data_IF_838014009722
#
_entry.id   IF_838014009722
#
_cell.length_a   1.000
_cell.length_b   1.000
_cell.length_c   1.000
_cell.angle_alpha   90.00
_cell.angle_beta   90.00
_cell.angle_gamma   90.00
#
_symmetry.space_group_name_H-M   'P 1'
#
loop_
_entity.id
_entity.type
_entity.pdbx_description
1 polymer ?
#
# COMPACT_ATOMS: atom_id res chain seq x y z
N UNK A 1 -16.00 -24.72 4.57
CA UNK A 1 -15.60 -23.82 3.81
C UNK A 1 -13.91 -23.55 4.08
N UNK A 2 -13.21 -24.28 3.34
CA UNK A 2 -11.71 -23.59 3.68
C UNK A 2 -11.14 -22.51 3.56
N UNK A 3 -10.17 -21.99 4.35
CA UNK A 3 -9.58 -20.55 4.38
C UNK A 3 -9.18 -20.22 3.08
N UNK A 4 -8.99 -20.57 2.43
CA UNK A 4 -7.85 -20.51 1.07
C UNK A 4 -8.32 -20.63 -0.10
N UNK A 5 -10.79 -20.44 -0.20
CA UNK A 5 -11.04 -20.26 -1.48
C UNK A 5 -10.85 -19.08 -2.22
N UNK A 6 -10.28 -18.03 -1.85
CA UNK A 6 -10.49 -16.77 -2.49
C UNK A 6 -8.68 -15.94 -2.04
N UNK A 7 -7.94 -17.12 -1.98
CA UNK A 7 -6.35 -16.56 -1.74
C UNK A 7 -5.56 -16.71 -3.17
N UNK A 8 -4.65 -15.87 -3.66
CA UNK A 8 -4.26 -16.15 -4.73
C UNK A 8 -2.35 -15.68 -4.38
N UNK A 9 -1.43 -16.43 -5.07
CA UNK A 9 -0.43 -15.92 -5.09
C UNK A 9 0.16 -15.73 -6.55
N UNK A 10 1.39 -14.39 -6.83
CA UNK A 10 2.20 -14.37 -7.77
C UNK A 10 3.54 -14.28 -6.84
N UNK A 11 4.89 -14.45 -7.89
CA UNK A 11 5.90 -13.62 -8.04
C UNK A 11 6.00 -12.33 -8.36
N UNK A 12 6.04 -11.24 -8.71
CA UNK A 12 6.76 -10.35 -9.27
C UNK A 12 8.11 -9.78 -9.23
N UNK A 13 8.65 -9.30 -9.98
CA UNK A 13 9.91 -9.33 -10.18
C UNK A 13 10.81 -7.28 -10.21
N UNK A 14 9.56 -6.90 -10.93
CA UNK A 14 9.64 -5.80 -11.17
C UNK A 14 9.15 -4.82 -10.74
N UNK A 15 9.30 -3.49 -10.03
CA UNK A 15 8.64 -2.29 -9.83
C UNK A 15 7.15 -2.26 -10.46
N UNK A 16 7.53 -2.22 -11.97
CA UNK A 16 6.43 -1.81 -12.47
C UNK A 16 5.36 -3.15 -12.85
N UNK A 17 5.00 -3.98 -12.09
CA UNK A 17 4.44 -5.19 -11.79
C UNK A 17 3.74 -4.91 -11.06
N UNK A 18 3.94 -4.55 -9.78
CA UNK A 18 3.32 -3.61 -8.44
C UNK A 18 2.27 -2.31 -9.30
N UNK A 19 3.00 -1.50 -9.61
CA UNK A 19 2.31 -0.27 -10.42
C UNK A 19 1.09 -1.10 -10.93
N UNK A 20 0.97 -1.93 -12.50
CA UNK A 20 0.52 -2.34 -13.28
C UNK A 20 -0.88 -3.16 -12.21
N UNK A 21 -0.61 -4.06 -11.23
CA UNK A 21 -1.03 -4.86 -10.39
C UNK A 21 -2.06 -3.54 -9.52
N UNK A 22 -1.82 -2.87 -8.83
CA UNK A 22 -2.45 -1.67 -8.36
C UNK A 22 -3.41 -0.83 -8.93
N UNK A 23 -2.77 -0.11 -10.39
CA UNK A 23 -3.94 0.18 -10.75
C UNK A 23 -5.13 -1.01 -11.28
N UNK A 24 -4.29 -1.93 -11.59
CA UNK A 24 -5.90 -2.81 -12.64
C UNK A 24 -6.80 -3.40 -11.05
N UNK A 25 -6.12 -3.46 -10.46
CA UNK A 25 -7.44 -3.58 -8.71
C UNK A 25 -8.28 -2.52 -8.72
N UNK A 26 -7.64 -1.28 -8.24
CA UNK A 26 -8.33 -0.30 -8.18
C UNK A 26 -9.52 -0.02 -9.27
N UNK A 27 -9.07 0.25 -10.46
CA UNK A 27 -9.76 0.35 -11.88
C UNK A 27 -11.04 -0.88 -11.72
N UNK A 28 -10.81 -1.89 -11.26
CA UNK A 28 -11.83 -3.15 -11.24
C UNK A 28 -12.90 -2.79 -10.17
N UNK A 29 -12.82 -1.95 -9.31
CA UNK A 29 -13.41 -1.61 -7.95
C UNK A 29 -15.25 -1.08 -9.14
N UNK A 30 -16.33 -1.87 -8.94
CA UNK A 30 -17.41 -1.23 -9.02
C UNK A 30 -18.10 0.04 -8.88
N UNK A 31 -17.76 0.59 -9.29
CA UNK A 31 -18.85 2.19 -8.93
C UNK A 31 -19.72 2.76 -7.92
N UNK A 32 -20.64 1.31 -7.60
CA UNK A 32 -21.65 1.38 -6.89
C UNK A 32 -21.04 1.09 -5.15
N UNK A 33 -19.69 0.41 -5.46
CA UNK A 33 -18.83 0.19 -3.74
C UNK A 33 -18.59 1.97 -3.40
N UNK A 34 -18.34 2.25 -4.35
CA UNK A 34 -17.33 3.33 -4.24
C UNK A 34 -18.20 4.78 -3.62
N UNK A 35 -19.54 4.72 -3.24
CA UNK A 35 -20.76 5.31 -3.52
C UNK A 35 -20.83 5.71 -1.78
N UNK A 36 -20.71 4.79 -1.18
CA UNK A 36 -21.36 5.32 0.85
C UNK A 36 -19.73 5.63 1.26
N UNK A 37 -19.94 6.50 1.49
CA UNK A 37 -19.31 7.38 2.75
C UNK A 37 -18.69 6.58 4.00
N UNK A 38 -20.00 6.05 4.49
CA UNK A 38 -19.23 5.46 5.39
C UNK A 38 -19.21 3.70 5.62
N UNK A 39 -18.92 3.36 4.44
CA UNK A 39 -18.78 2.15 3.66
C UNK A 39 -17.93 2.01 2.62
N UNK A 40 -16.64 2.46 2.59
CA UNK A 40 -15.72 2.47 1.78
C UNK A 40 -15.22 1.21 1.69
N UNK A 41 -14.41 0.81 0.16
CA UNK A 41 -13.84 -0.06 -0.41
C UNK A 41 -12.83 -0.58 0.97
N UNK A 42 -12.38 -1.00 1.83
CA UNK A 42 -11.34 -1.29 2.40
C UNK A 42 -10.16 -2.16 2.25
N UNK A 43 -9.11 -1.57 1.42
CA UNK A 43 -8.07 -2.53 1.33
C UNK A 43 -6.69 -2.75 2.35
N UNK A 44 -6.79 -3.80 2.92
CA UNK A 44 -5.41 -3.68 3.56
C UNK A 44 -4.20 -3.94 2.86
N UNK A 45 -3.11 -3.36 3.25
CA UNK A 45 -1.84 -3.60 2.27
C UNK A 45 -0.90 -4.07 3.66
N UNK A 46 -0.86 -5.16 3.59
CA UNK A 46 0.47 -5.69 4.46
C UNK A 46 1.53 -6.08 4.16
N UNK A 47 2.72 -6.79 4.86
CA UNK A 47 3.69 -7.40 4.49
C UNK A 47 5.14 -6.33 4.97
N UNK A 48 6.55 -6.88 4.62
CA UNK A 48 7.57 -6.83 4.85
C UNK A 48 7.99 -5.42 4.64
N UNK A 49 9.32 -5.01 5.92
CA UNK A 49 10.00 -3.71 5.81
C UNK A 49 10.04 -3.77 4.31
N UNK A 50 9.83 -1.99 3.59
CA UNK A 50 10.57 -1.77 2.38
C UNK A 50 9.82 -2.64 1.40
N UNK A 51 8.86 -3.29 1.71
CA UNK A 51 7.94 -3.94 0.44
C UNK A 51 7.52 -3.45 -0.87
N UNK A 52 7.43 -1.89 -0.87
CA UNK A 52 6.92 -1.25 -1.54
C UNK A 52 4.90 -1.31 -1.86
N UNK A 53 5.07 -1.86 -0.15
CA UNK A 53 3.12 -1.25 0.02
C UNK A 53 2.49 -0.12 -0.37
N UNK A 54 3.48 1.11 -0.33
CA UNK A 54 2.86 2.30 -0.92
C UNK A 54 2.69 3.19 -2.09
N UNK A 55 3.25 1.88 -2.98
CA UNK A 55 2.98 2.05 -4.43
C UNK A 55 1.69 1.08 -4.50
N UNK A 56 0.53 0.27 -3.84
CA UNK A 56 -0.35 -0.03 -3.54
C UNK A 56 -1.14 1.15 -3.61
N UNK A 57 -1.49 1.94 -2.44
CA UNK A 57 -2.49 3.27 -2.36
C UNK A 57 -1.96 4.47 -3.53
N UNK A 58 -0.88 4.11 -3.82
CA UNK A 58 -0.69 5.77 -4.61
C UNK A 58 -0.99 5.44 -5.99
N UNK A 59 -0.53 4.36 -6.51
CA UNK A 59 -1.21 3.95 -8.06
C UNK A 59 -2.64 3.68 -8.41
N UNK A 60 -3.21 2.49 -7.41
CA UNK A 60 -4.28 2.28 -7.02
C UNK A 60 -5.10 3.79 -6.97
N UNK A 61 -4.54 5.02 -6.43
CA UNK A 61 -5.29 6.32 -6.11
C UNK A 61 -5.42 6.58 -7.55
N UNK A 62 -4.53 6.81 -8.34
CA UNK A 62 -4.04 7.47 -9.65
C UNK A 62 -5.17 6.52 -10.76
N UNK A 63 -5.01 5.50 -10.61
CA UNK A 63 -6.34 4.85 -11.02
C UNK A 63 -7.69 4.86 -10.95
N UNK A 64 -8.14 5.50 -9.68
CA UNK A 64 -9.54 5.85 -9.18
C UNK A 64 -9.77 7.28 -9.58
N UNK A 65 -8.65 7.97 -9.46
CA UNK A 65 -8.90 9.68 -9.74
C UNK A 65 -8.72 10.30 -10.95
N UNK A 66 -7.91 9.53 -11.86
CA UNK A 66 -7.69 9.67 -12.81
C UNK A 66 -6.26 10.93 -12.87
N UNK A 67 -5.22 11.06 -11.97
CA UNK A 67 -4.33 11.98 -11.71
C UNK A 67 -3.17 10.76 -11.06
N UNK A 68 -2.23 12.02 -11.75
CA UNK A 68 -0.55 11.26 -11.89
C UNK A 68 -0.63 11.44 -10.66
N UNK A 69 -0.15 10.52 -9.62
CA UNK A 69 0.87 10.36 -8.28
C UNK A 69 1.53 11.08 -7.97
N UNK A 70 2.60 11.72 -9.07
CA UNK A 70 3.45 12.80 -8.58
C UNK A 70 2.96 14.17 -8.52
N UNK A 71 1.82 14.44 -8.98
CA UNK A 71 0.85 15.77 -8.68
C UNK A 71 0.37 15.73 -7.35
N UNK A 72 0.20 14.36 -6.72
CA UNK A 72 -0.43 14.16 -5.47
C UNK A 72 0.72 15.02 -4.23
N UNK A 73 0.40 16.03 -3.42
CA UNK A 73 1.47 16.77 -2.78
C UNK A 73 1.12 17.01 -1.57
N UNK A 74 0.90 15.96 -0.05
CA UNK A 74 0.67 16.31 0.92
C UNK A 74 1.24 17.46 1.77
N UNK A 75 0.76 18.52 2.68
CA UNK A 75 1.49 18.78 3.76
C UNK A 75 2.42 17.94 4.42
N UNK A 76 4.05 19.06 4.67
CA UNK A 76 4.96 18.53 5.25
C UNK A 76 4.62 18.85 6.94
N UNK A 77 5.19 17.91 7.71
CA UNK A 77 5.21 18.36 8.60
C UNK A 77 6.31 19.49 9.29
N UNK A 78 5.05 20.74 9.56
CA UNK A 78 5.81 22.15 10.15
C UNK A 78 5.30 22.56 8.97
N UNK A 79 5.16 23.06 7.88
CA UNK A 79 4.66 23.55 7.23
C UNK A 79 3.31 24.51 7.12
N UNK A 80 3.26 25.52 7.65
CA UNK A 80 1.80 26.53 7.99
C UNK A 80 1.06 27.59 7.20
N UNK A 81 0.05 28.44 7.58
CA UNK A 81 -0.71 28.87 6.56
C UNK A 81 -0.48 30.13 7.03
N UNK A 82 -1.03 31.11 6.61
CA UNK A 82 -1.24 32.47 7.17
C UNK A 82 -2.60 32.54 7.52
N UNK A 83 -3.78 32.87 8.16
CA UNK A 83 -4.84 32.66 8.67
C UNK A 83 -5.31 33.85 8.62
N UNK A 84 -6.83 34.34 8.52
CA UNK A 84 -7.44 35.59 9.67
C UNK A 84 -7.74 35.17 11.09
N UNK A 85 -7.41 35.77 12.16
CA UNK A 85 -7.27 35.38 13.28
C UNK A 85 -9.25 35.10 14.14
N UNK A 86 -9.94 35.35 13.06
CA UNK A 86 -11.55 35.13 13.45
C UNK A 86 -11.78 33.76 12.45
N UNK A 87 -10.96 32.93 11.94
CA UNK A 87 -11.39 31.58 11.41
C UNK A 87 -10.75 30.57 12.37
N UNK A 88 -10.56 30.58 13.56
CA UNK A 88 -10.83 30.02 15.06
C UNK A 88 -11.91 29.56 15.44
N UNK A 89 -11.29 27.94 15.58
CA UNK A 89 -12.37 27.80 16.50
C UNK A 89 -13.04 27.92 18.00
N UNK A 90 -13.85 27.95 19.03
CA UNK A 90 -13.74 28.30 20.34
C UNK A 90 -12.61 27.58 21.36
N UNK A 91 -12.44 26.62 20.69
CA UNK A 91 -11.28 26.25 22.03
C UNK A 91 -9.44 26.67 21.31
N UNK A 92 -9.28 27.04 20.29
CA UNK A 92 -8.25 27.26 19.98
C UNK A 92 -7.87 29.37 20.08
N UNK A 93 -9.39 29.45 20.55
CA UNK A 93 -9.22 30.80 20.18
C UNK A 93 -9.04 31.16 21.97
N UNK A 94 -9.83 30.11 22.83
CA UNK A 94 -9.26 29.77 24.18
C UNK A 94 -7.84 29.42 24.64
N UNK A 95 -7.56 28.33 23.82
CA UNK A 95 -5.82 28.14 23.59
C UNK A 95 -5.21 29.63 23.74
N UNK A 96 -5.30 30.29 22.43
CA UNK A 96 -4.70 31.36 22.42
C UNK A 96 -4.78 32.77 23.33
N UNK A 97 -6.14 32.67 24.11
CA UNK A 97 -6.29 33.71 25.03
C UNK A 97 -5.47 33.11 26.53
N UNK A 98 -5.08 32.40 26.52
CA UNK A 98 -4.29 31.85 27.75
C UNK A 98 -2.88 31.94 27.22
N UNK A 99 -2.31 31.46 26.36
CA UNK A 99 -1.04 31.79 25.52
C UNK A 99 -0.80 33.14 25.86
N UNK A 100 -2.13 33.88 25.39
CA UNK A 100 -1.73 36.08 25.64
C UNK A 100 -1.76 36.51 26.96
N UNK A 101 -2.71 35.52 27.98
CA UNK A 101 -2.46 36.08 28.99
C UNK A 101 -1.11 36.39 30.01
N UNK A 102 -0.01 35.04 29.54
CA UNK A 102 0.95 34.99 30.11
C UNK A 102 1.87 35.79 29.24
N UNK A 103 1.75 36.35 28.49
CA UNK A 103 3.19 37.05 27.39
C UNK A 103 2.77 38.54 26.84
N UNK A 104 3.67 39.74 27.28
CA UNK A 104 2.89 41.08 26.74
C UNK A 104 2.54 41.18 25.41
N UNK A 105 1.22 41.89 25.64
CA UNK A 105 0.72 42.70 24.43
C UNK A 105 1.47 43.28 23.56
N UNK A 106 1.64 43.20 22.64
CA UNK A 106 1.07 43.77 21.42
C UNK A 106 -0.19 43.04 20.26
N UNK A 107 -1.23 43.67 20.67
CA UNK A 107 -2.31 43.51 19.31
C UNK A 107 -2.28 43.90 18.24
N UNK A 108 -1.12 43.28 17.13
CA UNK A 108 -1.15 43.53 15.85
C UNK A 108 -0.94 42.28 15.40
N UNK A 109 -2.53 41.31 15.15
CA UNK A 109 -1.86 40.47 13.73
C UNK A 109 -3.50 39.86 13.34
N UNK A 110 -3.85 40.41 12.51
CA UNK A 110 -5.09 40.29 11.95
C UNK A 110 -5.20 38.43 11.48
N UNK A 111 -3.95 37.92 10.89
CA UNK A 111 -3.71 36.90 10.85
C UNK A 111 -2.33 36.13 11.88
N UNK A 112 -3.13 34.83 11.68
CA UNK A 112 -2.20 34.17 12.57
C UNK A 112 -1.81 32.59 11.51
N UNK A 113 -0.40 32.24 12.16
CA UNK A 113 0.12 30.97 11.31
C UNK A 113 -0.10 29.65 12.15
N UNK A 114 -0.97 28.54 11.33
CA UNK A 114 -1.14 27.33 11.72
C UNK A 114 -0.95 26.38 10.90
N UNK A 115 -0.61 25.18 11.77
CA UNK A 115 -0.37 24.12 10.69
C UNK A 115 -1.38 23.90 9.16
N UNK A 116 -0.80 23.53 8.39
CA UNK A 116 -1.42 23.71 7.56
C UNK A 116 -1.59 22.61 6.90
N UNK A 117 -3.16 22.19 6.79
CA UNK A 117 -3.64 20.52 6.91
C UNK A 117 -4.58 20.17 5.62
N UNK A 118 -4.81 21.22 4.65
CA UNK A 118 -4.77 21.13 3.51
C UNK A 118 -4.31 21.79 2.11
N UNK A 119 -3.93 20.67 0.80
CA UNK A 119 -3.74 22.00 -0.54
C UNK A 119 -4.77 21.69 -1.83
N UNK A 120 -4.90 22.56 -2.25
CA UNK A 120 -5.58 22.20 -3.40
C UNK A 120 -4.48 21.86 -4.92
N UNK A 121 -5.06 21.14 -5.53
CA UNK A 121 -3.97 20.30 -6.60
C UNK A 121 -4.66 20.47 -7.98
N UNK A 122 -4.34 20.24 -9.35
CA UNK A 122 -4.95 20.35 -10.06
C UNK A 122 -3.72 19.15 -11.15
N UNK A 123 -3.92 17.80 -11.36
CA UNK A 123 -3.34 17.01 -12.37
C UNK A 123 -4.48 16.83 -13.57
N UNK A 124 -4.05 16.81 -14.59
CA UNK A 124 -4.61 16.22 -15.83
C UNK A 124 -6.24 17.28 -15.88
N UNK A 125 -6.10 18.21 -15.11
CA UNK A 125 -7.59 18.79 -15.44
C UNK A 125 -8.78 18.27 -14.47
N UNK A 126 -8.16 17.67 -13.58
CA UNK A 126 -8.77 17.24 -12.35
C UNK A 126 -8.42 18.31 -11.08
N UNK A 127 -9.27 18.71 -10.75
CA UNK A 127 -9.07 19.62 -9.23
C UNK A 127 -9.19 18.31 -7.84
N UNK A 128 -8.30 18.66 -7.18
CA UNK A 128 -8.04 17.52 -6.14
C UNK A 128 -8.36 18.35 -5.02
N UNK A 129 -8.52 17.85 -4.20
CA UNK A 129 -7.83 18.15 -2.37
C UNK A 129 -7.30 17.22 -1.83
N UNK A 130 -6.09 17.50 -1.41
CA UNK A 130 -5.07 16.77 -0.41
C UNK A 130 -4.81 17.12 0.88
N UNK A 131 -5.17 16.55 1.70
CA UNK A 131 -4.89 16.92 3.13
C UNK A 131 -4.10 15.30 3.70
N UNK A 132 -4.18 15.64 5.17
CA UNK A 132 -3.32 14.95 6.17
C UNK A 132 -1.51 14.92 5.74
N UNK A 133 -0.47 14.09 6.36
CA UNK A 133 0.72 13.84 6.21
C UNK A 133 1.36 12.66 5.41
N UNK A 134 2.05 12.88 4.80
CA UNK A 134 2.72 11.93 3.62
C UNK A 134 3.11 10.65 4.59
N UNK A 135 3.26 9.07 3.94
CA UNK A 135 3.19 8.38 4.42
C UNK A 135 2.39 7.75 5.97
N UNK A 136 1.62 8.57 6.55
CA UNK A 136 0.98 8.54 8.31
C UNK A 136 -0.51 8.33 7.40
N UNK A 137 -1.38 9.32 7.19
CA UNK A 137 -2.38 9.17 7.01
C UNK A 137 -2.68 10.84 6.00
N UNK A 138 -3.38 10.08 5.08
CA UNK A 138 -3.43 10.87 3.64
C UNK A 138 -4.62 11.06 3.23
N UNK A 139 -5.37 11.93 2.62
CA UNK A 139 -6.89 12.13 2.00
C UNK A 139 -6.37 12.86 0.72
N UNK A 140 -7.46 12.18 -0.73
CA UNK A 140 -7.60 12.83 -1.54
C UNK A 140 -8.58 12.93 -2.12
N UNK A 141 -9.54 13.89 -1.98
CA UNK A 141 -10.78 13.82 -2.49
C UNK A 141 -10.96 14.94 -4.16
N UNK A 142 -11.44 13.83 -5.22
CA UNK A 142 -11.85 14.66 -6.35
C UNK A 142 -12.49 14.26 -7.04
N UNK A 143 -13.19 15.59 -8.14
CA UNK A 143 -14.14 14.60 -8.62
C UNK A 143 -14.34 14.04 -10.08
N UNK A 144 -14.84 12.65 -9.65
CA UNK A 144 -14.52 12.20 -11.01
C UNK A 144 -16.22 11.80 -11.56
N UNK A 145 -16.25 12.19 -12.97
CA UNK A 145 -16.99 12.26 -13.48
C UNK A 145 -18.68 12.72 -12.67
N UNK A 146 -18.56 13.55 -12.47
CA UNK A 146 -19.83 14.27 -11.33
C UNK A 146 -20.23 13.53 -10.13
N UNK A 147 -19.01 12.81 -9.38
CA UNK A 147 -19.41 12.53 -7.96
C UNK A 147 -17.99 12.30 -7.56
N UNK A 148 -18.01 12.97 -6.21
CA UNK A 148 -16.68 12.97 -5.38
C UNK A 148 -16.46 11.74 -4.85
N UNK A 149 -15.24 11.49 -5.28
CA UNK A 149 -14.65 10.30 -4.60
C UNK A 149 -13.59 10.84 -3.62
N UNK A 150 -13.14 9.98 -2.70
CA UNK A 150 -12.14 10.23 -1.38
C UNK A 150 -11.21 8.93 -1.26
N UNK A 151 -10.55 9.15 -1.73
CA UNK A 151 -9.23 8.00 -1.92
C UNK A 151 -8.39 8.33 -0.59
N UNK A 152 -8.48 7.62 0.44
CA UNK A 152 -7.50 8.12 1.63
C UNK A 152 -6.63 6.84 1.63
N UNK A 153 -5.26 6.87 2.64
CA UNK A 153 -4.57 5.60 3.12
C UNK A 153 -4.37 6.07 4.24
N UNK A 154 -4.17 5.11 5.23
CA UNK A 154 -3.58 5.07 6.58
C UNK A 154 -2.48 4.60 7.18
N UNK A 155 -1.27 4.56 7.55
CA UNK A 155 -0.50 2.91 8.21
C UNK A 155 -0.65 3.37 9.55
N UNK A 156 -0.99 1.92 10.58
CA UNK A 156 -1.54 2.24 11.54
C UNK A 156 -0.46 1.79 12.52
N UNK A 157 0.48 1.33 11.85
CA UNK A 157 1.73 1.02 12.69
C UNK A 157 2.59 2.60 12.98
N UNK A 158 2.10 3.55 12.75
CA UNK A 158 3.08 4.81 12.98
C UNK A 158 1.86 5.71 13.74
N UNK A 159 1.52 4.96 15.09
CA UNK A 159 0.83 5.51 15.88
C UNK A 159 1.33 7.02 16.95
N UNK A 160 2.08 7.74 16.08
CA UNK A 160 2.85 9.08 16.73
C UNK A 160 3.10 10.23 15.93
N UNK A 161 2.65 9.93 14.40
CA UNK A 161 2.81 11.05 13.42
C UNK A 161 1.64 11.45 12.51
N UNK A 162 0.35 11.28 12.77
CA UNK A 162 -0.75 11.52 12.28
C UNK A 162 -1.20 12.95 12.46
N UNK A 163 -1.57 13.57 10.91
CA UNK A 163 -2.24 15.30 10.86
C UNK A 163 -3.39 15.54 12.01
N UNK A 164 -3.73 14.77 12.27
CA UNK A 164 -5.04 14.91 13.62
C UNK A 164 -4.04 14.61 14.97
N UNK A 165 -2.86 14.38 15.22
CA UNK A 165 -2.86 14.00 16.26
C UNK A 165 -2.42 15.54 17.49
N UNK A 166 -3.32 15.75 18.23
CA UNK A 166 -3.30 16.51 19.21
C UNK A 166 -2.73 15.30 20.60
N UNK A 167 -2.05 15.76 20.94
CA UNK A 167 -1.36 14.86 22.63
C UNK A 167 -2.24 14.04 23.06
N UNK A 168 -2.67 12.85 22.69
CA UNK A 168 -3.17 11.64 23.65
C UNK A 168 -2.62 10.38 22.80
N UNK A 169 -1.61 10.01 24.07
CA UNK A 169 -1.00 8.93 24.15
C UNK A 169 -1.46 7.34 24.01
N UNK A 170 -2.85 7.36 24.15
CA UNK A 170 -3.92 6.64 24.71
C UNK A 170 -4.73 6.05 23.61
N UNK A 171 -4.16 6.19 22.10
CA UNK A 171 -5.25 5.24 20.93
C UNK A 171 -5.08 4.27 20.70
N UNK A 172 -5.78 3.77 20.97
CA UNK A 172 -6.12 2.13 20.63
C UNK A 172 -6.30 2.21 18.31
N UNK A 173 -5.45 1.07 17.72
CA UNK A 173 -5.35 1.06 16.57
C UNK A 173 -6.68 1.40 15.59
N UNK A 174 -7.97 0.78 16.32
CA UNK A 174 -9.35 0.61 16.30
C UNK A 174 -9.75 2.37 15.91
N UNK A 175 -9.62 2.77 17.24
CA UNK A 175 -9.37 4.70 17.57
C UNK A 175 -9.07 5.38 16.42
N UNK A 176 -7.46 5.03 16.01
CA UNK A 176 -7.20 5.27 14.88
C UNK A 176 -7.72 5.48 13.80
N UNK A 177 -7.87 4.30 13.40
CA UNK A 177 -8.77 3.80 12.09
C UNK A 177 -10.42 4.76 12.07
N UNK A 178 -11.27 4.48 13.25
CA UNK A 178 -12.94 5.20 13.06
C UNK A 178 -12.36 6.59 12.85
N UNK A 179 -11.24 7.30 13.62
CA UNK A 179 -11.07 8.58 13.58
C UNK A 179 -10.79 9.24 12.13
N UNK A 180 -9.71 8.21 10.92
CA UNK A 180 -9.16 8.71 9.96
C UNK A 180 -10.38 8.31 8.77
N UNK A 181 -11.42 7.56 9.27
CA UNK A 181 -13.00 7.36 8.66
C UNK A 181 -13.73 8.32 9.05
N UNK A 182 -13.40 8.92 9.92
CA UNK A 182 -14.53 10.45 10.35
C UNK A 182 -14.27 11.20 9.45
N UNK A 183 -12.70 11.63 9.30
CA UNK A 183 -12.38 12.93 8.38
C UNK A 183 -12.69 12.68 6.69
N UNK A 184 -12.61 11.62 6.24
CA UNK A 184 -13.02 11.82 5.59
C UNK A 184 -14.35 12.20 4.47
N UNK A 185 -14.25 12.55 3.35
CA UNK A 185 -15.13 13.80 2.87
C UNK A 185 -16.48 13.04 2.07
N UNK A 186 -16.13 11.89 1.10
CA UNK A 186 -17.01 10.97 0.21
C UNK A 186 -16.75 9.50 0.35
N UNK A 187 -17.53 8.84 -0.09
CA UNK A 187 -17.29 7.65 -0.78
C UNK A 187 -16.08 7.18 -1.06
N UNK A 188 -15.56 5.78 -1.42
CA UNK A 188 -14.17 5.93 -2.34
C UNK A 188 -13.65 3.95 -1.62
N UNK A 189 -12.60 4.05 -1.33
CA UNK A 189 -11.46 3.42 -1.25
C UNK A 189 -10.37 4.00 0.12
N UNK A 190 -10.11 3.11 1.01
CA UNK A 190 -9.20 3.51 2.19
C UNK A 190 -8.38 2.02 1.98
N UNK A 191 -6.98 2.59 1.85
CA UNK A 191 -6.19 2.04 2.15
C UNK A 191 -5.51 1.41 3.39
N UNK A 192 -5.20 0.61 3.87
CA UNK A 192 -4.85 0.33 5.66
C UNK A 192 -3.10 -0.15 5.08
N UNK A 193 -1.93 0.28 5.96
CA UNK A 193 -1.26 -0.50 6.02
C UNK A 193 -0.88 -1.31 7.57
N UNK A 194 -0.28 -1.93 7.35
CA UNK A 194 -0.31 -2.56 8.64
C UNK A 194 -1.25 -3.30 9.85
N UNK A 195 -2.50 -3.29 9.03
CA UNK A 195 -3.93 -3.56 9.44
C UNK A 195 -3.73 -4.82 10.62
N UNK A 196 -4.24 -5.19 11.33
CA UNK A 196 -4.87 -6.05 12.22
C UNK A 196 -5.87 -6.27 12.13
N UNK A 197 -6.25 -7.95 11.73
CA UNK A 197 -7.69 -8.30 11.38
C UNK A 197 -8.87 -8.30 12.47
N UNK A 198 -8.50 -7.43 13.39
CA UNK A 198 -9.28 -6.96 15.28
C UNK A 198 -9.85 -5.93 14.85
N UNK A 199 -9.34 -4.96 13.69
CA UNK A 199 -9.26 -3.54 13.94
C UNK A 199 -10.75 -3.24 12.89
N UNK A 200 -10.39 -3.94 11.76
CA UNK A 200 -11.39 -3.56 10.60
C UNK A 200 -11.81 -5.07 9.82
N UNK A 201 -12.05 -5.54 9.38
CA UNK A 201 -12.17 -6.80 8.20
C UNK A 201 -12.11 -6.11 6.87
N UNK A 202 -10.93 -6.19 6.18
CA UNK A 202 -10.65 -5.66 4.93
C UNK A 202 -11.41 -6.72 3.39
N UNK A 203 -12.21 -5.68 3.07
CA UNK A 203 -13.00 -6.09 1.67
C UNK A 203 -11.79 -6.84 0.86
N UNK A 204 -10.46 -6.24 0.41
CA UNK A 204 -9.18 -6.90 -0.02
C UNK A 204 -8.17 -7.25 0.75
N UNK A 205 -7.48 -8.13 1.20
CA UNK A 205 -5.77 -7.84 1.37
C UNK A 205 -4.77 -8.31 1.13
N UNK A 206 -3.64 -7.40 0.65
CA UNK A 206 -2.76 -7.53 0.57
C UNK A 206 -1.53 -8.08 0.99
N UNK A 207 -0.88 -8.92 1.04
CA UNK A 207 0.59 -8.79 1.31
C UNK A 207 1.74 -9.10 0.30
N UNK A 208 2.80 -8.38 0.89
CA UNK A 208 4.36 -8.50 0.32
C UNK A 208 5.31 -8.33 0.61
N UNK A 209 5.99 -9.33 0.41
CA UNK A 209 6.92 -10.05 0.57
C UNK A 209 8.07 -9.85 0.27
N UNK A 210 9.42 -9.51 0.72
CA UNK A 210 10.50 -8.96 -0.50
C UNK A 210 11.50 -9.59 -0.39
N UNK A 211 11.79 -10.00 1.24
CA UNK A 211 12.75 -10.71 2.31
C UNK A 211 12.79 -12.28 2.71
N UNK A 212 14.25 -12.50 3.34
CA UNK A 212 13.36 -13.61 4.44
C UNK A 212 13.10 -13.06 5.83
N UNK A 213 12.12 -13.97 6.79
CA UNK A 213 11.65 -13.71 8.32
C UNK A 213 10.71 -14.46 8.11
N UNK A 214 9.53 -14.33 9.52
CA UNK A 214 9.01 -15.30 9.98
C UNK A 214 7.88 -14.77 9.64
N UNK A 215 7.73 -13.20 10.30
CA UNK A 215 6.73 -12.31 10.06
C UNK A 215 6.42 -11.05 9.13
N UNK A 216 5.43 -10.53 9.45
CA UNK A 216 5.30 -8.89 8.82
C UNK A 216 5.24 -7.75 9.83
N UNK A 217 4.94 -7.00 9.30
CA UNK A 217 5.20 -5.94 10.51
C UNK A 217 4.23 -5.92 11.36
N UNK A 218 2.81 -6.30 11.14
CA UNK A 218 1.86 -6.28 12.04
C UNK A 218 2.14 -7.38 12.80
N UNK A 219 2.33 -8.09 12.79
CA UNK A 219 2.78 -9.56 13.71
C UNK A 219 2.53 -10.91 13.05
N UNK A 220 1.63 -10.71 11.63
CA UNK A 220 1.21 -11.63 11.13
C UNK A 220 2.34 -12.68 10.43
N UNK A 221 1.96 -14.05 10.30
CA UNK A 221 2.78 -14.81 9.34
C UNK A 221 3.12 -14.78 8.18
N UNK A 222 4.00 -14.82 7.63
CA UNK A 222 3.98 -14.84 6.07
C UNK A 222 4.05 -15.84 4.81
N UNK A 223 3.58 -15.79 4.52
CA UNK A 223 2.97 -16.62 3.31
C UNK A 223 4.54 -17.25 2.39
N UNK A 224 5.31 -16.00 2.36
CA UNK A 224 6.60 -16.89 1.66
C UNK A 224 7.79 -16.74 2.67
N UNK A 225 8.15 -17.46 2.97
CA UNK A 225 9.25 -17.29 4.31
C UNK A 225 10.37 -16.25 3.85
N UNK A 226 11.06 -16.70 2.92
CA UNK A 226 12.53 -16.52 2.12
C UNK A 226 12.30 -15.90 0.62
N UNK A 227 12.39 -15.09 0.18
CA UNK A 227 11.98 -14.66 -1.50
C UNK A 227 12.90 -14.61 -2.01
N UNK A 228 13.84 -13.96 -1.09
CA UNK A 228 15.49 -14.20 -1.83
C UNK A 228 15.71 -15.46 -2.24
N UNK A 229 15.37 -16.68 -1.35
CA UNK A 229 16.03 -18.42 -2.07
C UNK A 229 14.94 -18.96 -2.84
N UNK A 230 13.61 -18.10 -2.87
CA UNK A 230 12.51 -18.76 -4.04
C UNK A 230 13.03 -18.63 -4.94
N UNK A 231 13.33 -16.99 -5.36
CA UNK A 231 13.93 -16.67 -6.34
C UNK A 231 14.87 -17.47 -7.01
N UNK A 232 16.08 -17.58 -6.45
CA UNK A 232 17.41 -18.74 -6.41
C UNK A 232 17.14 -19.82 -7.03
N UNK A 233 16.42 -20.32 -6.38
CA UNK A 233 16.07 -21.77 -6.46
C UNK A 233 15.89 -21.94 -7.75
N UNK A 234 14.98 -20.71 -8.59
CA UNK A 234 14.16 -20.88 -9.41
C UNK A 234 14.60 -20.34 -10.82
N UNK A 235 15.47 -19.24 -10.49
CA UNK A 235 16.43 -17.91 -11.82
C UNK A 235 18.00 -18.60 -11.57
N UNK A 236 18.57 -19.53 -10.14
CA UNK A 236 19.90 -19.14 -9.96
C UNK A 236 20.43 -17.77 -9.21
N UNK A 237 21.29 -17.87 -9.11
CA UNK A 237 21.74 -16.98 -8.32
C UNK A 237 22.27 -15.16 -8.90
N UNK A 238 22.81 -14.86 -10.17
CA UNK A 238 22.53 -14.43 -11.24
C UNK A 238 21.34 -13.51 -11.22
N UNK A 239 20.39 -14.87 -11.43
CA UNK A 239 19.01 -13.96 -11.25
C UNK A 239 18.52 -13.89 -10.87
N UNK A 240 18.48 -14.15 -9.34
CA UNK A 240 17.78 -13.59 -7.93
C UNK A 240 18.48 -12.46 -7.93
N UNK A 241 19.96 -12.14 -7.89
CA UNK A 241 20.53 -11.00 -7.58
C UNK A 241 19.84 -9.55 -8.75
N UNK A 242 19.61 -9.65 -9.93
CA UNK A 242 19.34 -8.62 -11.21
C UNK A 242 17.96 -8.49 -9.95
N UNK A 243 16.93 -9.16 -9.84
CA UNK A 243 15.74 -8.98 -9.49
C UNK A 243 15.23 -8.45 -8.07
N UNK A 244 16.74 -8.66 -6.84
CA UNK A 244 16.35 -8.87 -5.25
C UNK A 244 15.92 -7.54 -4.95
N UNK A 245 15.92 -6.61 -5.53
CA UNK A 245 15.25 -4.55 -5.66
C UNK A 245 13.81 -5.19 -5.23
N UNK A 246 13.45 -5.33 -6.36
CA UNK A 246 12.01 -5.72 -6.53
C UNK A 246 10.77 -6.62 -6.50
N UNK A 247 11.68 -7.75 -6.37
CA UNK A 247 10.87 -8.75 -6.22
C UNK A 247 10.12 -8.99 -5.52
N UNK A 248 9.30 -9.80 -5.54
CA UNK A 248 8.05 -9.90 -4.31
C UNK A 248 7.34 -10.89 -4.54
N UNK A 249 7.16 -11.82 -3.42
CA UNK A 249 5.61 -12.65 -3.29
C UNK A 249 4.41 -11.57 -3.22
N UNK A 250 3.91 -11.46 -3.95
CA UNK A 250 2.28 -11.09 -3.33
C UNK A 250 1.51 -11.88 -3.16
N UNK A 251 0.65 -12.10 -2.52
CA UNK A 251 -0.58 -12.49 -1.81
C UNK A 251 -1.97 -11.44 -2.15
N UNK A 252 -2.70 -12.17 -2.82
CA UNK A 252 -4.59 -11.25 -2.88
C UNK A 252 -5.47 -12.15 -2.50
N UNK A 253 -6.08 -11.64 -1.43
CA UNK A 253 -7.33 -12.24 -0.62
C UNK A 253 -8.36 -11.84 -0.70
N UNK A 254 -9.57 -11.88 -1.23
CA UNK A 254 -10.74 -11.40 -1.27
C UNK A 254 -11.38 -11.80 0.12
N UNK A 255 -12.13 -11.13 0.93
CA UNK A 255 -13.03 -11.39 1.97
C UNK A 255 -14.29 -10.95 1.29
N UNK A 256 -14.54 -9.71 0.15
CA UNK A 256 -15.54 -9.68 0.30
C UNK A 256 -16.34 -10.26 -1.57
N UNK A 257 -17.04 -11.30 -1.56
CA UNK A 257 -17.42 -12.30 -2.74
C UNK A 257 -17.92 -11.47 -3.39
N UNK A 258 -19.33 -10.42 -3.14
CA UNK A 258 -19.71 -10.03 -3.83
C UNK A 258 -19.03 -8.62 -4.59
N UNK A 259 -18.23 -7.90 -4.00
CA UNK A 259 -16.85 -7.17 -4.49
C UNK A 259 -16.39 -8.00 -5.74
N UNK A 260 -15.88 -9.05 -5.34
CA UNK A 260 -14.51 -10.30 -6.18
C UNK A 260 -15.65 -10.52 -7.62
N UNK A 261 -17.04 -11.03 -7.51
CA UNK A 261 -17.65 -11.68 -8.21
C UNK A 261 -17.89 -10.52 -8.88
N UNK A 262 -18.52 -9.67 -8.72
CA UNK A 262 -19.24 -8.37 -9.41
C UNK A 262 -17.93 -7.91 -10.63
N UNK A 263 -16.86 -7.62 -10.22
CA UNK A 263 -15.41 -7.14 -10.98
C UNK A 263 -14.86 -8.20 -11.42
N UNK A 264 -15.01 -9.56 -11.38
CA UNK A 264 -14.43 -10.42 -11.78
C UNK A 264 -12.86 -10.69 -11.61
N UNK A 265 -12.90 -10.22 -10.40
CA UNK A 265 -10.97 -9.96 -9.58
C UNK A 265 -9.88 -11.18 -9.69
N UNK A 266 -10.69 -12.20 -9.89
CA UNK A 266 -9.59 -13.27 -9.30
C UNK A 266 -9.87 -13.77 -10.68
N UNK A 267 -10.29 -13.59 -11.33
CA UNK A 267 -10.00 -13.71 -12.95
C UNK A 267 -8.99 -13.19 -13.77
N UNK A 268 -9.22 -11.89 -13.27
CA UNK A 268 -8.29 -10.60 -13.87
C UNK A 268 -7.02 -11.14 -13.52
N UNK A 269 -6.57 -11.27 -12.11
CA UNK A 269 -5.54 -11.72 -11.33
C UNK A 269 -4.89 -12.88 -12.02
N UNK A 270 -5.25 -13.98 -12.45
CA UNK A 270 -4.88 -15.41 -13.34
C UNK A 270 -4.64 -14.85 -14.80
N UNK A 271 -5.57 -14.16 -15.64
CA UNK A 271 -5.42 -13.84 -17.09
C UNK A 271 -4.34 -12.88 -17.45
N UNK A 272 -4.49 -12.23 -16.64
CA UNK A 272 -3.13 -10.69 -16.78
C UNK A 272 -2.10 -11.23 -16.11
N UNK A 273 -2.21 -10.97 -14.72
CA UNK A 273 -0.69 -11.37 -14.15
C UNK A 273 -0.32 -12.25 -13.45
N UNK A 274 -1.08 -13.82 -14.46
CA UNK A 274 -0.59 -14.88 -13.81
C UNK A 274 -0.86 -15.56 -12.51
N UNK A 275 -1.57 -15.10 -11.93
CA UNK A 275 -1.49 -15.79 -10.44
C UNK A 275 -2.27 -17.01 -9.93
N UNK A 276 -1.94 -17.23 -9.35
CA UNK A 276 -2.49 -19.07 -9.10
C UNK A 276 -3.18 -18.78 -7.70
N UNK A 277 -4.23 -20.07 -7.48
CA UNK A 277 -4.87 -20.38 -6.17
C UNK A 277 -3.63 -20.26 -4.80
N UNK A 278 -3.77 -19.95 -3.85
CA UNK A 278 -2.48 -20.00 -2.92
C UNK A 278 -2.17 -21.82 -2.59
N UNK A 279 -3.33 -22.21 -2.62
CA UNK A 279 -3.29 -23.89 -2.43
C UNK A 279 -2.53 -24.33 -3.48
N UNK A 280 -2.54 -24.17 -4.84
CA UNK A 280 -1.68 -24.54 -5.73
C UNK A 280 -0.17 -24.08 -5.54
N UNK A 281 0.14 -23.47 -4.87
CA UNK A 281 1.44 -22.92 -5.05
C UNK A 281 2.00 -24.20 -4.25
N UNK A 282 3.40 -24.64 -4.54
CA UNK A 282 4.47 -25.28 -3.42
C UNK A 282 4.63 -24.93 -2.31
N UNK A 283 4.02 -25.96 -1.31
CA UNK A 283 4.84 -25.54 0.39
C UNK A 283 6.14 -25.43 0.16
N UNK A 284 6.60 -26.62 -0.19
CA UNK A 284 7.99 -26.05 -0.57
C UNK A 284 8.92 -25.10 -0.98
N UNK A 285 8.19 -24.20 -2.10
CA UNK A 285 8.55 -23.10 -2.08
C UNK A 285 8.44 -21.72 -1.25
N UNK A 286 7.12 -21.80 -0.48
CA UNK A 286 6.72 -21.11 -0.06
C UNK A 286 7.37 -20.99 1.35
N UNK A 287 7.54 -22.23 2.18
CA UNK A 287 7.97 -22.88 3.74
C UNK A 287 9.49 -23.00 3.29
N UNK A 288 10.03 -22.29 2.43
CA UNK A 288 12.06 -22.33 2.51
C UNK A 288 12.37 -21.51 3.90
N UNK A 289 12.99 -22.60 4.88
CA UNK A 289 13.64 -21.89 6.06
C UNK A 289 14.04 -20.51 5.67
N UNK A 290 14.12 -19.90 6.81
CA UNK A 290 14.66 -18.85 6.70
C UNK A 290 16.05 -18.83 7.77
N UNK A 291 17.82 -19.13 6.99
CA UNK A 291 18.70 -19.62 7.34
C UNK A 291 19.06 -18.99 8.55
N UNK A 292 18.85 -19.11 9.71
CA UNK A 292 20.00 -18.93 10.74
C UNK A 292 21.11 -19.29 10.75
N UNK A 293 22.32 -18.13 11.50
CA UNK A 293 23.71 -18.10 10.93
C UNK A 293 23.79 -19.37 11.45
N UNK A 294 23.65 -20.45 11.61
CA UNK A 294 24.27 -21.91 11.98
C UNK A 294 24.48 -22.64 10.62
N UNK A 295 25.83 -22.53 10.51
CA UNK A 295 26.87 -23.59 9.59
C UNK A 295 25.42 -25.05 9.25
N UNK A 296 24.88 -25.12 8.11
CA UNK A 296 23.51 -25.99 8.16
C UNK A 296 23.86 -25.78 6.77
N UNK A 297 24.48 -26.99 5.70
CA UNK A 297 24.21 -26.72 4.21
C UNK A 297 22.70 -26.34 3.87
N UNK A 298 23.03 -25.46 3.05
CA UNK A 298 22.40 -24.55 2.06
C UNK A 298 21.41 -26.10 1.48
N UNK A 299 19.93 -26.00 1.79
CA UNK A 299 18.93 -27.03 1.29
C UNK A 299 18.91 -26.44 0.08
N UNK A 300 19.44 -27.52 -1.12
CA UNK A 300 18.93 -27.26 -2.25
C UNK A 300 17.53 -28.00 -2.53
N UNK A 301 17.17 -26.82 -2.08
CA UNK A 301 15.31 -27.63 -2.87
C UNK A 301 15.61 -26.72 -4.30
N UNK A 302 15.30 -27.67 -5.10
CA UNK A 302 14.68 -27.58 -6.06
C UNK A 302 13.45 -27.46 -6.43
N UNK A 303 13.29 -26.23 -7.06
CA UNK A 303 11.71 -25.88 -7.51
C UNK A 303 11.40 -26.24 -8.88
N UNK A 304 10.12 -26.74 -9.17
CA UNK A 304 10.00 -27.11 -10.28
C UNK A 304 9.54 -26.00 -10.84
N UNK A 305 9.51 -25.70 -12.17
CA UNK A 305 9.35 -24.12 -12.74
C UNK A 305 7.87 -24.04 -12.89
N UNK A 306 7.01 -25.14 -13.20
CA UNK A 306 6.03 -25.49 -13.85
C UNK A 306 5.31 -24.81 -12.30
N UNK A 307 5.85 -25.19 -11.30
CA UNK A 307 4.89 -24.64 -9.67
C UNK A 307 5.57 -23.10 -9.12
N UNK A 308 6.42 -22.44 -9.72
CA UNK A 308 6.83 -21.28 -9.77
C UNK A 308 5.68 -20.39 -10.20
N UNK A 309 4.78 -19.64 -9.36
CA UNK A 309 3.85 -18.68 -9.56
C UNK A 309 4.79 -17.71 -10.33
N UNK A 310 4.96 -17.14 -11.47
CA UNK A 310 5.59 -15.70 -12.02
C UNK A 310 4.78 -15.11 -12.77
N UNK A 311 4.67 -13.92 -12.29
CA UNK A 311 4.02 -12.89 -13.27
C UNK A 311 3.97 -12.91 -14.63
N UNK A 312 3.20 -13.19 -15.36
CA UNK A 312 2.94 -13.47 -16.44
C UNK A 312 3.81 -12.85 -17.55
N UNK A 313 4.28 -11.51 -17.97
CA UNK A 313 5.33 -11.35 -18.41
C UNK A 313 6.71 -11.82 -18.27
N UNK A 314 7.27 -12.26 -17.35
CA UNK A 314 8.31 -12.36 -16.80
C UNK A 314 8.52 -14.41 -17.16
N UNK A 315 7.43 -14.83 -17.74
CA UNK A 315 7.16 -16.81 -17.79
C UNK A 315 8.26 -16.73 -19.20
N UNK A 316 8.31 -15.88 -20.16
CA UNK A 316 9.58 -15.59 -21.21
C UNK A 316 11.25 -16.24 -20.60
N UNK A 317 11.62 -14.86 -19.46
CA UNK A 317 12.47 -14.86 -18.99
C UNK A 317 13.43 -16.12 -18.29
N UNK A 318 11.92 -16.73 -17.49
CA UNK A 318 12.44 -18.09 -16.48
C UNK A 318 12.65 -19.07 -17.93
N UNK A 319 11.84 -19.30 -18.86
CA UNK A 319 11.79 -20.45 -20.11
C UNK A 319 13.40 -20.11 -20.98
N UNK A 320 13.69 -18.85 -20.82
CA UNK A 320 15.68 -18.50 -21.35
C UNK A 320 16.69 -19.21 -20.25
N UNK A 321 15.96 -18.84 -19.15
CA UNK A 321 17.07 -19.02 -17.86
C UNK A 321 17.51 -20.31 -17.96
N UNK A 322 16.71 -21.48 -18.13
CA UNK A 322 16.40 -22.65 -18.80
C UNK A 322 17.53 -23.35 -20.14
N UNK A 323 17.46 -22.39 -20.17
CA UNK A 323 17.90 -23.24 -21.79
C UNK A 323 19.01 -22.76 -21.89
N UNK A 324 19.92 -21.49 -21.24
CA UNK A 324 21.70 -21.65 -21.24
C UNK A 324 21.94 -20.19 -19.50
N UNK A 325 22.01 -21.45 -18.85
CA UNK A 325 22.74 -20.84 -17.60
C UNK A 325 23.85 -20.11 -17.71
N UNK A 326 24.09 -19.58 -18.72
CA UNK A 326 25.47 -18.27 -18.82
C UNK A 326 25.12 -16.93 -19.90
N UNK A 327 23.66 -16.73 -20.17
CA UNK A 327 23.30 -15.86 -20.81
C UNK A 327 22.85 -14.58 -20.56
N UNK A 328 22.94 -14.36 -19.23
CA UNK A 328 22.67 -13.09 -18.33
C UNK A 328 23.71 -12.14 -18.22
N UNK A 329 24.66 -12.30 -18.48
CA UNK A 329 26.07 -11.70 -18.49
C UNK A 329 26.27 -10.22 -19.51
N UNK A 330 24.84 -10.50 -20.16
CA UNK A 330 24.77 -9.10 -21.55
C UNK A 330 23.88 -8.34 -21.96
N UNK A 331 23.39 -7.58 -20.90
CA UNK A 331 22.31 -6.60 -21.13
C UNK A 331 21.79 -6.02 -19.87
N UNK A 332 22.67 -4.90 -19.04
CA UNK A 332 22.20 -4.06 -18.70
C UNK A 332 23.02 -3.06 -18.95
N UNK A 333 22.38 -2.13 -19.83
CA UNK A 333 23.22 -0.98 -20.10
C UNK A 333 22.81 0.19 -18.46
N UNK A 334 23.72 1.04 -18.49
CA UNK A 334 23.56 1.66 -17.23
C UNK A 334 22.61 3.31 -17.34
N UNK A 335 21.92 3.01 -16.23
CA UNK A 335 21.01 4.48 -16.00
C UNK A 335 21.76 5.34 -16.10
N UNK A 336 21.61 6.25 -16.26
CA UNK A 336 22.11 7.61 -16.22
C UNK A 336 21.41 8.21 -14.56
N UNK A 337 22.73 8.89 -14.46
CA UNK A 337 22.59 9.35 -12.86
C UNK A 337 21.56 10.60 -12.77
#
# INVERSE_FOLDING_TARGET
>A
MSETENTYGVFTLERQDLVDLSHRIAACIPADFLKDKDKPVVIAVDGTWQCGKKIVADYGREALLGVKHEDVRFPMRGETEVVPNDSLTMAQSFVNAVKNLFGRREQKDKWITRPLKKRLANSRGVDMTCRGISEYDEYVAADVNGALLDVSFINIAWRGNFSFHDDIDDWTDASFFKHHMNERQAGGVVYVHNLKRDVVEPDIEIKLESKSGYTSLNGEERSCKNVPHALQASLGEDGADIFAEWARFVMVKFNNTALETRANMAKMLKDEFGFCALEQISQELLAIPVEDDSDSELMQIKVDQADFPLAKKHKHHLAACNNNPTALVKTAAPCPC
#
